data_IF_966942940014
#
_entry.id   IF_966942940014
#
_cell.length_a   1.000
_cell.length_b   1.000
_cell.length_c   1.000
_cell.angle_alpha   90.00
_cell.angle_beta   90.00
_cell.angle_gamma   90.00
#
_symmetry.space_group_name_H-M   'P 1'
#
loop_
_entity.id
_entity.type
_entity.pdbx_description
1 polymer ?
#
# COMPACT_ATOMS: atom_id res chain seq x y z
N UNK A 1 15.66 12.94 21.88
CA UNK A 1 15.30 13.35 20.79
C UNK A 1 14.07 12.57 20.11
N UNK A 2 13.07 12.94 19.57
CA UNK A 2 12.28 12.12 19.21
C UNK A 2 12.46 12.25 17.49
N UNK A 3 12.28 11.28 17.01
CA UNK A 3 12.40 10.74 15.43
C UNK A 3 11.17 10.03 14.69
N UNK A 4 11.20 10.10 13.63
CA UNK A 4 10.05 9.37 13.15
C UNK A 4 10.22 8.70 11.61
N UNK A 5 10.05 7.72 11.90
CA UNK A 5 10.02 7.02 10.29
C UNK A 5 8.75 6.58 9.62
N UNK A 6 8.62 7.15 8.38
CA UNK A 6 7.71 7.97 7.49
C UNK A 6 8.00 6.32 6.49
N UNK A 7 6.95 5.79 6.36
CA UNK A 7 6.27 4.89 5.31
C UNK A 7 5.13 4.79 4.09
N UNK A 8 5.42 5.26 3.08
CA UNK A 8 4.34 4.81 1.78
C UNK A 8 3.91 3.21 1.28
N UNK A 9 2.90 3.13 1.66
CA UNK A 9 2.38 1.53 1.27
C UNK A 9 1.38 1.78 -0.01
N UNK A 10 1.88 0.81 -0.70
CA UNK A 10 0.90 0.74 -2.52
C UNK A 10 0.27 -0.51 -2.27
N UNK A 11 -0.76 -0.98 -2.52
CA UNK A 11 -1.47 -2.10 -2.62
C UNK A 11 -2.96 -1.91 -3.33
N UNK A 12 -3.50 -2.99 -4.01
CA UNK A 12 -4.44 -3.26 -5.11
C UNK A 12 -5.91 -3.55 -4.24
N UNK A 13 -5.34 -4.14 -2.59
CA UNK A 13 -6.60 -5.02 -2.25
C UNK A 13 -7.00 -4.19 -0.74
N UNK A 14 -8.41 -4.09 -0.70
CA UNK A 14 -8.54 -3.19 0.80
C UNK A 14 -8.62 -3.76 2.20
N UNK A 15 -8.50 -5.80 2.55
CA UNK A 15 -8.48 -6.23 3.24
C UNK A 15 -7.30 -6.32 4.25
N UNK A 16 -6.37 -5.57 3.34
CA UNK A 16 -4.60 -5.23 4.69
C UNK A 16 -5.24 -4.72 5.42
N UNK A 17 -6.21 -4.08 6.16
CA UNK A 17 -6.39 -3.05 7.08
C UNK A 17 -7.67 -3.87 8.17
N UNK A 18 -8.10 -4.58 7.83
CA UNK A 18 -8.84 -5.17 8.62
C UNK A 18 -8.55 -6.01 9.52
N UNK A 19 -7.57 -6.48 9.74
CA UNK A 19 -6.84 -7.71 10.46
C UNK A 19 -5.00 -7.79 10.28
N UNK A 20 -4.23 -7.27 11.40
CA UNK A 20 -2.97 -7.89 11.71
C UNK A 20 -1.96 -6.94 10.56
N UNK A 21 -1.54 -5.89 11.03
CA UNK A 21 -0.29 -5.28 10.21
C UNK A 21 0.53 -6.05 10.55
N UNK A 22 1.19 -6.65 10.14
CA UNK A 22 2.27 -7.71 10.26
C UNK A 22 3.32 -7.10 10.58
N UNK A 23 2.49 -7.29 12.53
CA UNK A 23 3.48 -7.29 13.49
C UNK A 23 4.09 -5.66 13.61
N UNK A 24 3.63 -4.65 12.96
CA UNK A 24 3.99 -3.37 13.12
C UNK A 24 3.55 -3.06 14.42
N UNK A 25 4.09 -2.05 15.17
CA UNK A 25 3.85 -1.77 16.69
C UNK A 25 2.40 -0.95 16.65
N UNK A 26 1.95 -1.36 18.31
CA UNK A 26 0.74 -0.24 17.94
C UNK A 26 0.73 0.73 17.94
N UNK A 27 1.70 1.65 18.37
CA UNK A 27 1.71 3.32 18.25
C UNK A 27 2.00 3.99 16.62
N UNK A 28 1.82 3.06 15.98
CA UNK A 28 1.65 3.48 14.46
C UNK A 28 0.32 4.21 13.64
N UNK A 29 0.91 5.74 13.43
CA UNK A 29 -0.21 6.53 12.95
C UNK A 29 -0.42 6.22 11.52
N UNK A 30 -1.72 5.91 11.24
CA UNK A 30 -2.41 5.55 10.06
C UNK A 30 -2.84 6.50 8.88
N UNK A 31 -2.48 6.99 7.59
CA UNK A 31 -3.20 7.90 6.98
C UNK A 31 -3.84 7.80 5.96
N UNK A 32 -5.07 7.92 5.17
CA UNK A 32 -5.05 7.63 4.09
C UNK A 32 -4.40 8.13 3.20
N UNK A 33 -3.97 8.05 2.12
CA UNK A 33 -3.86 8.95 0.77
C UNK A 33 -5.00 8.90 -0.06
N UNK A 34 -5.08 10.19 -0.67
CA UNK A 34 -5.97 9.52 -2.16
C UNK A 34 -5.58 8.46 -2.81
N UNK A 35 -6.67 7.62 -3.63
CA UNK A 35 -5.92 6.79 -4.13
C UNK A 35 -6.31 6.67 -5.69
N UNK A 36 -5.40 6.49 -6.48
CA UNK A 36 -5.30 6.32 -7.69
C UNK A 36 -6.33 5.22 -8.83
N UNK A 37 -7.09 5.88 -9.72
CA UNK A 37 -7.46 4.67 -10.44
C UNK A 37 -7.69 4.86 -12.15
N UNK A 38 -7.41 3.65 -12.53
CA UNK A 38 -7.29 3.44 -13.82
C UNK A 38 -8.11 2.55 -14.43
N UNK A 39 -8.93 3.77 -15.28
CA UNK A 39 -9.82 2.68 -16.26
C UNK A 39 -9.07 2.58 -17.37
N UNK A 40 -9.93 0.59 -17.56
CA UNK A 40 -9.38 0.31 -19.48
C UNK A 40 -11.34 0.11 -19.49
N UNK A 41 -11.63 0.10 -21.13
CA UNK A 41 -12.21 -0.04 -21.76
C UNK A 41 -11.67 -1.43 -22.74
N UNK A 42 -12.43 -2.20 -22.90
CA UNK A 42 -12.09 -3.80 -23.75
C UNK A 42 -13.20 -4.03 -24.78
N UNK A 43 -13.09 -4.02 -25.54
CA UNK A 43 -13.72 -5.04 -26.64
C UNK A 43 -14.51 -6.56 -26.07
N UNK A 44 -15.75 -6.44 -26.10
CA UNK A 44 -15.22 -8.27 -25.70
C UNK A 44 -15.15 -8.83 -27.05
N UNK A 45 -15.51 -8.86 -28.22
CA UNK A 45 -15.70 -9.30 -29.64
C UNK A 45 -14.48 -8.57 -30.49
N UNK A 46 -13.18 -9.67 -30.59
CA UNK A 46 -12.33 -9.14 -31.56
C UNK A 46 -12.59 -8.40 -33.16
N UNK A 47 -13.76 -8.49 -33.53
CA UNK A 47 -14.13 -7.78 -34.91
C UNK A 47 -15.30 -7.05 -34.94
N UNK A 48 -16.39 -7.62 -35.11
CA UNK A 48 -17.53 -6.80 -35.12
C UNK A 48 -18.39 -5.83 -34.34
N UNK A 49 -18.37 -6.31 -33.24
CA UNK A 49 -19.43 -5.77 -32.06
C UNK A 49 -18.68 -4.68 -31.42
N UNK A 50 -18.84 -3.78 -31.64
CA UNK A 50 -18.33 -2.14 -30.89
C UNK A 50 -18.80 -1.62 -29.95
N UNK A 51 -20.40 -2.15 -29.99
CA UNK A 51 -21.43 -2.25 -28.34
C UNK A 51 -21.23 -2.96 -27.35
N UNK A 52 -20.74 -3.93 -27.62
CA UNK A 52 -20.40 -4.80 -26.76
C UNK A 52 -18.86 -4.44 -26.14
N UNK A 53 -18.60 -4.04 -24.96
CA UNK A 53 -17.58 -3.23 -24.25
C UNK A 53 -17.25 -3.63 -22.23
N UNK A 54 -16.65 -4.19 -22.20
CA UNK A 54 -16.35 -4.56 -20.89
C UNK A 54 -15.75 -3.02 -20.19
N UNK A 55 -15.45 -3.08 -18.87
CA UNK A 55 -14.70 -1.68 -18.31
C UNK A 55 -14.30 -3.06 -16.87
N UNK A 56 -12.99 -2.09 -16.73
CA UNK A 56 -12.32 -3.07 -16.60
C UNK A 56 -11.71 -1.71 -15.47
N UNK A 57 -10.96 -1.86 -14.34
CA UNK A 57 -10.74 -1.07 -13.05
C UNK A 57 -9.29 -1.37 -12.38
N UNK A 58 -8.03 -0.66 -12.26
CA UNK A 58 -7.46 -1.35 -11.66
C UNK A 58 -7.19 0.17 -10.28
N UNK A 59 -7.72 0.00 -9.26
CA UNK A 59 -7.27 1.19 -8.11
C UNK A 59 -6.55 0.44 -7.15
N UNK A 60 -5.29 1.59 -7.26
CA UNK A 60 -4.23 1.55 -6.49
C UNK A 60 -4.63 2.33 -4.75
N UNK A 61 -4.49 1.92 -4.05
CA UNK A 61 -4.56 2.43 -2.54
C UNK A 61 -3.37 2.80 -2.21
N UNK A 62 -3.52 3.93 -1.61
CA UNK A 62 -2.13 4.67 -0.76
C UNK A 62 -2.17 4.90 0.52
N UNK A 63 -1.30 4.57 1.30
CA UNK A 63 -1.25 5.05 2.63
C UNK A 63 0.32 5.35 3.19
N UNK A 64 -0.22 6.51 4.41
CA UNK A 64 1.08 6.84 4.87
C UNK A 64 1.27 6.52 6.53
N UNK A 65 1.93 5.46 6.75
CA UNK A 65 2.59 5.47 7.60
C UNK A 65 3.31 6.09 8.58
N UNK A 66 3.25 6.07 9.54
CA UNK A 66 4.17 7.29 11.07
C UNK A 66 4.88 6.41 11.88
N UNK A 67 5.88 6.10 12.18
CA UNK A 67 6.51 5.08 13.52
C UNK A 67 7.13 6.05 14.46
N UNK A 68 6.94 6.70 15.58
CA UNK A 68 7.76 7.34 16.33
C UNK A 68 8.67 6.54 17.39
N UNK A 69 9.77 7.24 17.20
CA UNK A 69 11.07 6.02 17.04
C UNK A 69 12.20 7.05 18.97
N UNK A 70 13.05 6.82 19.19
CA UNK A 70 13.94 7.14 19.62
C UNK A 70 15.23 6.95 18.92
N UNK A 71 15.84 8.51 18.62
CA UNK A 71 17.53 8.19 17.71
C UNK A 71 18.07 7.31 18.18
N UNK A 72 18.28 7.01 19.08
CA UNK A 72 19.43 5.42 19.31
C UNK A 72 19.18 4.39 18.89
N UNK A 73 17.45 4.04 18.76
CA UNK A 73 16.72 2.74 18.08
C UNK A 73 16.50 2.28 16.95
N UNK A 74 16.49 4.04 15.94
CA UNK A 74 16.24 4.23 15.08
C UNK A 74 16.73 3.11 13.92
N UNK A 75 18.48 3.15 14.23
CA UNK A 75 18.64 1.94 13.01
C UNK A 75 18.70 1.19 13.27
N UNK A 76 18.43 0.71 14.17
CA UNK A 76 17.61 -1.05 14.55
C UNK A 76 16.43 -1.39 13.92
N UNK A 77 15.77 -0.68 14.30
CA UNK A 77 14.22 -0.70 13.84
C UNK A 77 14.09 -0.53 12.78
N UNK A 78 14.75 0.24 11.60
CA UNK A 78 14.88 0.59 10.18
C UNK A 78 15.75 -0.29 9.38
N UNK A 79 17.03 -1.68 10.28
CA UNK A 79 16.94 -2.57 9.75
C UNK A 79 16.07 -3.43 9.15
N UNK A 80 15.28 -3.64 10.90
CA UNK A 80 14.69 -4.87 10.42
C UNK A 80 13.23 -4.56 9.32
N UNK A 81 13.01 -3.17 9.76
CA UNK A 81 11.90 -2.97 8.75
C UNK A 81 12.46 -3.16 7.19
N UNK A 82 13.52 -3.09 6.78
CA UNK A 82 13.90 -3.15 5.89
C UNK A 82 14.21 -5.14 5.05
N UNK A 83 14.57 -5.84 6.12
CA UNK A 83 14.60 -7.09 6.08
C UNK A 83 13.44 -7.98 6.06
N UNK A 84 12.31 -7.32 6.61
CA UNK A 84 11.20 -7.86 6.66
C UNK A 84 10.41 -7.82 5.23
N UNK A 85 11.28 -6.60 4.01
CA UNK A 85 10.35 -6.11 2.65
C UNK A 85 11.08 -7.14 1.63
N UNK A 86 12.07 -7.80 2.15
CA UNK A 86 12.96 -8.67 0.97
C UNK A 86 12.44 -9.85 1.00
N UNK A 87 11.89 -10.05 2.63
CA UNK A 87 11.10 -11.90 2.10
C UNK A 87 9.75 -11.73 0.54
N UNK A 88 9.17 -10.92 0.81
CA UNK A 88 8.30 -10.91 -0.23
C UNK A 88 8.19 -10.99 -1.35
N UNK A 89 9.41 -11.25 -2.23
CA UNK A 89 9.69 -11.86 -3.48
C UNK A 89 10.41 -12.95 -3.72
#
# INVERSE_FOLDING_TARGET
>A
MTTKICIVIRSFDHPFFENHFCGLPPYTRKIGLPESRVLYTVLRSPHIDKKSREQFEMEIKKQFLVIKTEKHELRKKLFWLKRRATWRT
#
